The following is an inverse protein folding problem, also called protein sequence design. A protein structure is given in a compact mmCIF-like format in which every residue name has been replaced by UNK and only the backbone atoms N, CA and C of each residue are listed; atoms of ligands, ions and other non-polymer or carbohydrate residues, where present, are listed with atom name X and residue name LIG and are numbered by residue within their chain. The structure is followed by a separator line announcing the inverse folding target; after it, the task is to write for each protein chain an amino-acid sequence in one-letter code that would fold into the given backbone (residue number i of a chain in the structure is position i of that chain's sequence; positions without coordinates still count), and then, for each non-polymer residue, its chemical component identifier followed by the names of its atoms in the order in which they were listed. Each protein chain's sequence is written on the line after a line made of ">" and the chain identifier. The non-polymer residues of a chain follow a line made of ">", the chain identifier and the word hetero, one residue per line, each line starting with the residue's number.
data_IF_802638886124
#
_entry.id   IF_802638886124
#
_cell.length_a   1.000
_cell.length_b   1.000
_cell.length_c   1.000
_cell.angle_alpha   90.00
_cell.angle_beta   90.00
_cell.angle_gamma   90.00
#
_symmetry.space_group_name_H-M   'P 1'
#
loop_
_entity.id
_entity.type
_entity.pdbx_description
1 polymer ?
#
# COMPACT_ATOMS: atom_id res chain seq x y z
N UNK A 1 -26.57 -15.79 3.10
CA UNK A 1 -25.01 -15.23 4.54
C UNK A 1 -23.97 -16.69 3.71
N UNK A 2 -22.83 -15.82 3.66
CA UNK A 2 -22.05 -16.52 3.73
C UNK A 2 -20.34 -15.49 3.42
N UNK A 3 -20.40 -14.86 4.40
CA UNK A 3 -19.27 -14.36 4.44
C UNK A 3 -18.14 -13.92 3.56
N UNK A 4 -17.57 -12.77 3.11
CA UNK A 4 -16.57 -12.32 2.45
C UNK A 4 -15.37 -12.62 3.19
N UNK A 5 -14.37 -13.89 3.10
CA UNK A 5 -13.16 -14.18 3.23
C UNK A 5 -12.12 -12.92 2.56
N UNK A 6 -12.73 -11.67 2.91
CA UNK A 6 -10.97 -10.69 3.03
C UNK A 6 -9.93 -12.00 3.59
N UNK A 7 -9.62 -12.40 2.94
CA UNK A 7 -8.13 -12.80 3.66
C UNK A 7 -7.64 -12.06 3.77
N UNK A 8 -7.25 -11.42 4.73
CA UNK A 8 -6.18 -10.02 5.46
C UNK A 8 -4.80 -11.29 4.66
N UNK A 9 -4.63 -11.02 3.72
CA UNK A 9 -2.81 -11.53 3.65
C UNK A 9 -2.43 -10.97 4.41
N UNK A 10 -1.65 -11.00 5.61
CA UNK A 10 -1.27 -9.90 6.27
C UNK A 10 0.31 -10.58 5.95
N UNK A 11 1.10 -9.71 5.66
CA UNK A 11 2.38 -10.19 5.34
C UNK A 11 3.25 -10.06 6.45
N UNK A 12 3.23 -11.15 6.60
CA UNK A 12 4.27 -11.63 8.15
C UNK A 12 5.36 -12.21 7.39
N UNK A 13 6.29 -11.76 7.82
CA UNK A 13 7.97 -12.08 7.33
C UNK A 13 8.38 -12.25 9.42
N UNK A 14 8.44 -13.35 9.76
CA UNK A 14 9.05 -13.73 11.17
C UNK A 14 10.44 -13.84 10.93
N UNK A 15 11.14 -12.60 12.30
CA UNK A 15 12.14 -13.06 12.43
C UNK A 15 12.31 -13.86 14.27
N UNK A 16 12.93 -14.96 14.10
CA UNK A 16 12.89 -15.36 15.84
C UNK A 16 14.36 -14.98 16.49
N UNK A 17 13.75 -14.25 17.58
CA UNK A 17 14.98 -13.53 18.34
C UNK A 17 14.71 -13.98 19.77
N UNK A 18 15.20 -15.00 20.92
CA UNK A 18 14.84 -15.05 22.10
C UNK A 18 13.18 -15.68 22.41
N UNK A 19 13.33 -16.99 21.46
CA UNK A 19 11.92 -17.58 21.64
C UNK A 19 10.83 -16.65 21.20
N UNK A 20 10.79 -15.42 20.99
CA UNK A 20 9.90 -14.58 20.94
C UNK A 20 10.16 -14.06 18.97
N UNK A 21 8.56 -14.12 18.34
CA UNK A 21 8.19 -14.20 17.04
C UNK A 21 8.48 -12.43 16.66
N UNK A 22 9.01 -11.85 16.06
CA UNK A 22 8.96 -10.35 15.67
C UNK A 22 8.82 -10.41 14.45
N UNK A 23 8.03 -10.03 13.70
CA UNK A 23 7.44 -9.68 12.77
C UNK A 23 8.31 -8.40 12.26
N UNK A 24 9.31 -8.80 11.36
CA UNK A 24 10.25 -7.20 10.04
C UNK A 24 9.46 -6.68 9.73
N UNK A 25 8.47 -5.93 10.61
CA UNK A 25 7.42 -4.85 9.52
C UNK A 25 8.36 -3.64 9.00
N UNK A 26 8.05 -3.61 7.76
CA UNK A 26 8.56 -2.52 6.86
C UNK A 26 7.89 -1.29 7.32
N UNK A 27 8.63 0.01 8.00
CA UNK A 27 7.79 1.14 8.63
C UNK A 27 7.63 1.61 7.27
N UNK A 28 6.76 2.99 7.60
CA UNK A 28 6.18 3.93 6.30
C UNK A 28 7.16 4.38 5.36
N UNK A 29 7.86 5.05 6.24
CA UNK A 29 9.14 5.82 5.63
C UNK A 29 10.30 4.65 4.36
N UNK A 30 10.18 3.44 5.25
CA UNK A 30 10.80 2.55 4.29
C UNK A 30 10.07 2.04 3.02
N UNK A 31 8.40 1.56 3.73
CA UNK A 31 7.63 1.90 2.03
C UNK A 31 7.77 3.02 1.39
N UNK A 32 7.64 4.01 2.02
CA UNK A 32 7.59 5.66 0.85
C UNK A 32 8.74 5.13 0.44
N UNK A 33 10.25 5.11 0.70
CA UNK A 33 11.30 5.31 -0.12
C UNK A 33 11.34 4.48 -1.07
N UNK A 34 10.82 2.81 -0.98
CA UNK A 34 11.02 1.96 -2.55
C UNK A 34 9.42 2.83 -3.29
N UNK A 35 8.39 3.30 -2.69
CA UNK A 35 7.20 3.68 -3.53
C UNK A 35 7.66 5.01 -4.76
N UNK A 36 8.45 6.00 -3.75
CA UNK A 36 9.28 7.23 -4.77
C UNK A 36 10.06 6.76 -5.49
N UNK A 37 11.06 5.49 -4.95
CA UNK A 37 12.09 5.49 -6.18
C UNK A 37 12.03 4.68 -7.06
N UNK A 38 10.91 4.29 -6.96
CA UNK A 38 9.97 2.81 -7.97
C UNK A 38 10.09 3.56 -9.57
N UNK A 39 11.25 2.70 -10.37
CA UNK A 39 11.46 3.39 -11.71
C UNK A 39 10.16 2.84 -12.49
N UNK A 40 8.94 2.28 -12.48
CA UNK A 40 7.75 2.05 -13.25
C UNK A 40 6.66 3.66 -12.91
N UNK A 41 7.22 4.80 -12.44
CA UNK A 41 6.25 5.70 -12.54
C UNK A 41 7.28 6.98 -12.97
N UNK A 42 6.32 8.17 -13.57
CA UNK A 42 6.44 9.51 -13.52
C UNK A 42 6.98 9.61 -11.75
N UNK A 43 7.56 10.74 -11.38
CA UNK A 43 8.30 11.28 -10.20
C UNK A 43 7.37 11.68 -9.92
N UNK A 44 5.91 12.36 -10.76
CA UNK A 44 5.02 12.77 -10.20
C UNK A 44 3.86 12.06 -9.61
N UNK A 45 4.12 10.77 -10.00
CA UNK A 45 3.08 9.84 -9.76
C UNK A 45 3.62 8.70 -8.77
N UNK A 46 5.26 8.80 -8.88
CA UNK A 46 5.93 7.98 -7.73
C UNK A 46 5.64 9.12 -6.19
N UNK A 47 5.27 10.73 -6.61
CA UNK A 47 5.64 11.37 -5.49
C UNK A 47 3.79 10.98 -4.41
N UNK A 48 2.68 10.77 -5.57
CA UNK A 48 1.77 10.41 -4.28
C UNK A 48 1.74 9.58 -4.12
N UNK A 49 2.21 8.20 -4.39
CA UNK A 49 1.99 6.80 -3.99
C UNK A 49 2.64 7.10 -2.67
N UNK A 50 4.19 7.33 -2.63
CA UNK A 50 4.78 7.44 -1.18
C UNK A 50 4.57 8.36 -0.12
N UNK A 51 3.30 9.55 -0.58
CA UNK A 51 2.77 10.00 0.51
C UNK A 51 1.75 9.04 1.01
N UNK A 52 1.25 7.86 0.56
CA UNK A 52 -0.18 6.75 1.34
C UNK A 52 0.86 5.86 1.55
N UNK A 53 2.01 5.88 0.79
CA UNK A 53 2.89 4.62 1.50
C UNK A 53 3.00 4.78 3.04
N UNK A 54 3.69 5.99 3.23
CA UNK A 54 4.14 6.25 4.15
C UNK A 54 2.80 6.00 5.33
N UNK A 55 2.22 6.64 5.50
CA UNK A 55 0.82 6.03 6.43
C UNK A 55 0.43 4.94 5.91
N UNK A 56 -0.05 4.15 4.99
CA UNK A 56 0.26 2.90 5.01
C UNK A 56 1.28 2.19 5.95
N UNK A 57 2.30 2.33 5.67
CA UNK A 57 3.04 1.54 6.56
C UNK A 57 3.15 1.75 8.25
N UNK A 58 2.26 3.03 8.27
CA UNK A 58 2.25 3.37 9.78
C UNK A 58 1.28 2.39 10.84
N UNK A 59 0.36 1.60 9.91
CA UNK A 59 -0.18 -0.02 9.79
C UNK A 59 -0.01 -0.62 9.81
N UNK A 60 -0.38 -2.18 10.40
CA UNK A 60 0.03 -3.42 10.04
C UNK A 60 -0.57 -3.90 8.23
N UNK A 61 -1.61 -3.22 8.62
CA UNK A 61 -2.15 -3.82 6.83
C UNK A 61 -1.69 -3.45 6.07
N UNK A 62 -0.78 -2.55 5.51
CA UNK A 62 -0.09 -1.85 4.26
C UNK A 62 -1.17 -1.71 3.79
N UNK A 63 -2.19 -1.16 3.77
CA UNK A 63 -3.80 -0.36 3.19
C UNK A 63 -4.13 0.68 3.17
N UNK A 64 -4.46 1.49 1.98
CA UNK A 64 -4.88 3.13 1.76
C UNK A 64 -6.64 2.93 1.58
N UNK A 65 -7.36 3.60 2.69
CA UNK A 65 -9.12 3.14 2.39
C UNK A 65 -8.96 4.98 2.99
N UNK A 66 -9.03 5.62 1.53
CA UNK A 66 -9.57 6.30 1.37
C UNK A 66 -10.63 6.93 0.06
N UNK A 67 -10.90 8.38 0.44
CA UNK A 67 -12.23 8.39 -1.54
C UNK A 67 -11.02 9.19 -2.43
N UNK A 68 -11.49 9.19 -3.71
CA UNK A 68 -10.25 10.23 -4.47
C UNK A 68 -9.68 11.48 -4.21
N UNK A 69 -10.96 12.45 -3.76
CA UNK A 69 -11.32 13.73 -2.81
C UNK A 69 -10.42 14.30 -2.20
N UNK A 70 -10.39 13.06 -0.97
CA UNK A 70 -9.41 13.21 0.02
C UNK A 70 -8.01 13.32 -0.06
N UNK A 71 -7.80 11.91 -1.25
CA UNK A 71 -6.42 11.87 -1.72
C UNK A 71 -5.86 12.76 -2.60
N UNK A 72 -6.91 13.59 -3.32
CA UNK A 72 -6.52 15.04 -4.03
C UNK A 72 -5.85 16.29 -3.23
N UNK A 73 -6.95 16.30 -2.01
CA UNK A 73 -7.01 17.17 -0.59
C UNK A 73 -5.27 16.62 -0.17
N UNK A 74 -4.97 16.14 0.23
CA UNK A 74 -4.00 15.51 1.31
C UNK A 74 -2.73 15.82 0.43
N UNK A 75 -2.93 15.29 -1.83
CA UNK A 75 -1.57 16.29 -2.33
C UNK A 75 -1.22 17.09 -2.75
N UNK A 76 -2.62 18.03 -2.79
CA UNK A 76 -2.92 19.21 -3.49
C UNK A 76 -2.74 18.80 -5.00
N UNK A 77 -3.39 17.46 -5.18
CA UNK A 77 -3.23 17.16 -6.86
C UNK A 77 -4.34 16.84 -7.28
N UNK A 78 -4.70 17.01 -8.75
CA UNK A 78 -6.47 16.82 -8.91
C UNK A 78 -6.54 15.20 -8.89
N UNK A 79 -8.07 15.14 -8.72
CA UNK A 79 -8.47 13.59 -8.68
C UNK A 79 -8.23 12.93 -9.61
N UNK A 80 -8.03 13.48 -11.24
CA UNK A 80 -7.45 13.10 -11.86
C UNK A 80 -6.26 12.56 -12.28
N UNK A 81 -5.39 13.33 -11.88
CA UNK A 81 -3.73 12.87 -11.18
C UNK A 81 -4.09 11.62 -10.46
N UNK A 82 -4.27 12.07 -9.05
CA UNK A 82 -4.50 10.94 -8.15
C UNK A 82 -4.81 9.48 -8.96
N UNK A 83 -6.16 9.32 -9.61
CA UNK A 83 -6.76 8.17 -10.15
C UNK A 83 -5.53 7.77 -10.91
N UNK A 84 -4.94 8.23 -11.74
CA UNK A 84 -4.14 7.87 -12.69
C UNK A 84 -3.05 7.15 -11.91
N UNK A 85 -1.94 8.04 -10.99
CA UNK A 85 -1.17 7.41 -10.26
C UNK A 85 -1.09 5.88 -9.55
N UNK A 86 -2.49 5.84 -9.28
CA UNK A 86 -3.11 4.87 -8.38
C UNK A 86 -3.15 3.65 -9.76
N UNK A 87 -3.82 3.76 -10.80
CA UNK A 87 -3.92 2.91 -11.61
C UNK A 87 -2.45 2.27 -12.18
N UNK A 88 -1.42 3.33 -12.33
CA UNK A 88 -0.20 3.14 -12.73
C UNK A 88 0.31 2.07 -11.71
N UNK A 89 0.53 2.52 -10.25
CA UNK A 89 0.84 1.54 -9.36
C UNK A 89 -0.02 0.15 -9.18
N UNK A 90 -1.04 0.06 -9.84
CA UNK A 90 -1.96 -1.34 -9.56
C UNK A 90 -1.54 -2.35 -11.22
N UNK A 91 -1.60 -1.34 -12.14
CA UNK A 91 -1.03 -1.76 -13.88
C UNK A 91 0.78 -2.55 -12.93
N UNK A 92 1.98 -2.03 -12.49
CA UNK A 92 3.35 -2.32 -12.08
C UNK A 92 3.13 -3.44 -11.06
N UNK A 93 1.75 -3.78 -10.22
CA UNK A 93 1.99 -4.69 -9.33
C UNK A 93 2.36 -4.50 -7.79
N UNK A 94 2.29 -3.05 -8.06
CA UNK A 94 2.80 -2.53 -6.46
C UNK A 94 1.31 -2.65 -5.27
N UNK A 95 0.54 -2.33 -5.93
CA UNK A 95 -0.44 -2.45 -5.38
C UNK A 95 -1.64 -2.89 -5.99
N UNK A 96 -2.98 -3.50 -4.99
CA UNK A 96 -3.94 -4.55 -5.64
C UNK A 96 -4.95 -3.27 -5.12
N UNK A 97 -6.05 -3.17 -5.87
CA UNK A 97 -7.84 -3.03 -5.36
C UNK A 97 -8.20 -3.55 -5.56
N UNK A 98 -9.26 -2.89 -3.77
CA UNK A 98 -9.90 -4.13 -3.34
C UNK A 98 -11.12 -3.55 -3.19
N UNK A 99 -12.19 -4.05 -3.45
CA UNK A 99 -13.83 -3.77 -3.74
C UNK A 99 -14.25 -3.85 -1.87
N UNK A 100 -14.77 -2.74 -1.56
CA UNK A 100 -15.22 -2.76 -0.53
C UNK A 100 -16.49 -2.09 -0.75
N UNK A 101 -17.78 -2.92 -0.83
CA UNK A 101 -18.97 -2.82 -1.27
C UNK A 101 -19.22 -2.56 0.74
N UNK A 102 -20.30 -1.50 0.56
CA UNK A 102 -21.06 -1.47 2.01
C UNK A 102 -22.50 -2.01 2.03
N UNK A 103 -22.78 -2.25 3.19
CA UNK A 103 -24.30 -3.09 3.43
C UNK A 103 -25.14 -2.67 2.43
N UNK A 104 -25.06 -1.33 2.18
CA UNK A 104 -26.46 -1.09 1.36
C UNK A 104 -25.63 -1.00 -0.27
N UNK A 105 -24.68 -1.52 -0.54
CA UNK A 105 -23.99 -1.83 -1.68
C UNK A 105 -23.57 -0.08 -2.34
N UNK A 106 -23.29 0.47 -2.05
CA UNK A 106 -22.56 1.77 -2.11
C UNK A 106 -21.27 1.52 -1.77
N UNK A 107 -20.41 2.32 -2.65
CA UNK A 107 -18.71 2.47 -2.69
C UNK A 107 -18.86 3.09 -1.52
N UNK A 108 -18.08 2.80 -0.32
CA UNK A 108 -17.68 4.07 0.39
C UNK A 108 -16.19 4.83 0.41
N UNK A 109 -15.53 4.31 -0.06
CA UNK A 109 -13.71 4.32 -0.63
C UNK A 109 -13.25 3.26 -1.50
N UNK A 110 -12.37 4.10 -2.10
CA UNK A 110 -11.16 3.43 -2.51
C UNK A 110 -10.83 2.33 -1.49
N UNK A 111 -10.03 1.12 -1.67
CA UNK A 111 -9.31 0.36 -0.89
C UNK A 111 -8.62 -0.23 -1.71
N UNK A 112 -6.95 0.21 -1.14
CA UNK A 112 -5.66 -0.41 -2.25
C UNK A 112 -4.48 -0.86 -1.19
N UNK A 113 -4.19 -2.47 -1.39
CA UNK A 113 -3.45 -2.70 -0.48
C UNK A 113 -2.23 -2.71 -1.48
N UNK A 114 -0.52 -2.96 -0.75
CA UNK A 114 0.61 -3.02 -1.21
C UNK A 114 0.36 -4.64 -0.96
N UNK A 115 1.04 -5.12 -2.53
CA UNK A 115 0.97 -6.57 -2.92
C UNK A 115 2.34 -7.61 -1.78
N UNK A 116 1.96 -8.43 -1.56
CA UNK A 116 2.69 -9.45 -0.93
C UNK A 116 4.43 -9.40 -1.65
N UNK A 117 4.11 -9.02 -3.15
CA UNK A 117 5.20 -9.64 -4.06
C UNK A 117 6.30 -8.16 -3.83
N UNK A 118 5.72 -6.93 -3.54
CA UNK A 118 6.07 -5.39 -3.41
C UNK A 118 6.67 -5.83 -2.25
N UNK A 119 5.99 -5.99 -1.05
CA UNK A 119 6.68 -6.18 0.31
C UNK A 119 7.74 -6.88 0.24
N UNK A 120 8.01 -8.40 -0.28
CA UNK A 120 8.67 -8.90 0.09
C UNK A 120 10.05 -8.41 -0.76
N UNK A 121 9.94 -7.80 -1.82
CA UNK A 121 10.64 -7.29 -2.50
C UNK A 121 11.43 -6.10 -1.49
N UNK A 122 11.01 -5.18 -0.91
CA UNK A 122 11.50 -4.40 0.03
C UNK A 122 12.16 -5.17 1.33
N UNK A 123 11.68 -5.99 1.90
CA UNK A 123 12.14 -6.87 2.94
C UNK A 123 13.51 -7.24 2.34
N UNK A 124 13.59 -7.86 1.26
CA UNK A 124 14.96 -8.64 0.25
C UNK A 124 15.93 -7.55 0.21
N UNK A 125 15.30 -6.50 -0.04
CA UNK A 125 16.46 -5.06 -0.43
C UNK A 125 17.18 -4.77 0.37
N UNK A 126 16.18 -4.73 1.69
CA UNK A 126 16.53 -4.24 3.01
C UNK A 126 17.76 -4.98 3.36
N UNK A 127 17.95 -6.22 3.21
CA UNK A 127 18.56 -7.30 3.80
C UNK A 127 19.99 -7.39 2.65
N UNK A 128 20.04 -7.21 1.70
CA UNK A 128 21.23 -6.96 1.19
C UNK A 128 21.58 -5.76 1.47
N UNK A 129 21.31 -4.86 1.59
CA UNK A 129 22.10 -3.52 1.64
C UNK A 129 22.08 -2.94 3.13
N UNK A 130 22.34 -3.94 4.02
CA UNK A 130 22.98 -4.08 5.18
C UNK A 130 24.06 -4.42 5.88
#
# INVERSE_FOLDING_TARGET
>A
MSILNSVSVTFNTSEYKNNTEYHKKIKGHQLSFFARHSVFFSPSHSAIIAEFANLAGSTDEYMIRRSYADMSEITGRSISTVRRAFAEATKCGMLVKQHQVANNNAQVCNVYRFTTQFLHFIHVAMEIGG
#
